data_IF_675441538959
#
_entry.id   IF_675441538959
#
_cell.length_a   1.000
_cell.length_b   1.000
_cell.length_c   1.000
_cell.angle_alpha   90.00
_cell.angle_beta   90.00
_cell.angle_gamma   90.00
#
_symmetry.space_group_name_H-M   'P 1'
#
loop_
_entity.id
_entity.type
_entity.pdbx_description
1 polymer ?
#
# COMPACT_ATOMS: atom_id res chain seq x y z
N UNK A 1 -4.97 -48.65 -48.44
CA UNK A 1 -6.23 -48.02 -48.84
C UNK A 1 -6.63 -46.62 -49.09
N UNK A 2 -6.69 -45.96 -50.48
CA UNK A 2 -7.73 -44.53 -50.42
C UNK A 2 -6.82 -43.32 -50.75
N UNK A 3 -6.72 -43.40 -51.46
CA UNK A 3 -6.37 -42.14 -52.50
C UNK A 3 -7.56 -40.83 -52.56
N UNK A 4 -6.93 -39.36 -52.93
CA UNK A 4 -7.56 -38.35 -53.08
C UNK A 4 -8.64 -38.53 -53.85
N UNK A 5 -9.85 -37.74 -53.75
CA UNK A 5 -10.75 -37.18 -55.22
C UNK A 5 -11.49 -35.83 -54.59
N UNK A 6 -11.23 -34.54 -55.09
CA UNK A 6 -12.27 -33.31 -55.40
C UNK A 6 -12.65 -33.52 -55.98
N UNK A 7 -13.88 -32.43 -55.50
CA UNK A 7 -14.98 -32.35 -56.47
C UNK A 7 -15.42 -30.16 -56.43
N UNK A 8 -15.41 -29.13 -56.99
CA UNK A 8 -15.80 -28.08 -57.30
C UNK A 8 -17.27 -27.84 -57.88
N UNK A 9 -17.61 -26.84 -55.98
CA UNK A 9 -18.67 -26.34 -56.00
C UNK A 9 -18.70 -25.10 -56.65
N UNK A 10 -19.56 -24.81 -57.99
CA UNK A 10 -20.08 -24.29 -58.70
C UNK A 10 -20.50 -22.68 -57.77
N UNK A 11 -19.33 -21.73 -58.28
CA UNK A 11 -19.55 -19.86 -57.78
C UNK A 11 -20.28 -19.46 -59.39
N UNK A 12 -21.64 -20.35 -59.13
CA UNK A 12 -22.68 -19.25 -59.98
C UNK A 12 -24.11 -19.23 -59.42
N UNK A 13 -24.15 -19.16 -57.85
CA UNK A 13 -24.94 -18.62 -57.64
C UNK A 13 -25.16 -17.49 -56.46
N UNK A 14 -24.46 -16.87 -56.16
CA UNK A 14 -23.70 -16.11 -55.47
C UNK A 14 -24.31 -14.57 -55.91
N UNK A 15 -24.14 -14.37 -57.41
CA UNK A 15 -24.30 -13.82 -57.94
C UNK A 15 -25.55 -12.86 -58.58
N UNK A 16 -26.88 -13.57 -58.09
CA UNK A 16 -27.79 -12.70 -58.55
C UNK A 16 -28.59 -12.54 -57.31
N UNK A 17 -28.45 -12.65 -56.26
CA UNK A 17 -29.03 -12.40 -54.73
C UNK A 17 -28.39 -11.12 -54.64
N UNK A 18 -27.54 -10.75 -54.90
CA UNK A 18 -26.54 -9.27 -54.68
C UNK A 18 -27.59 -8.16 -55.69
N UNK A 19 -28.02 -8.56 -56.77
CA UNK A 19 -28.75 -7.70 -57.63
C UNK A 19 -29.81 -7.29 -57.36
N UNK A 20 -30.54 -7.48 -57.04
CA UNK A 20 -32.01 -7.96 -56.20
C UNK A 20 -32.09 -6.63 -55.06
N UNK A 21 -31.39 -6.42 -54.24
CA UNK A 21 -31.02 -5.85 -52.83
C UNK A 21 -31.00 -4.37 -53.18
N UNK A 22 -30.36 -4.30 -54.63
CA UNK A 22 -29.67 -2.21 -54.92
C UNK A 22 -30.98 -2.15 -55.84
N UNK A 23 -31.81 -2.66 -56.50
CA UNK A 23 -32.91 -1.89 -57.06
C UNK A 23 -33.95 -1.83 -55.82
N UNK A 24 -34.38 -2.36 -55.05
CA UNK A 24 -35.15 -2.17 -54.10
C UNK A 24 -34.90 -0.85 -52.93
N UNK A 25 -33.65 0.15 -53.41
CA UNK A 25 -33.20 1.26 -52.52
C UNK A 25 -33.62 2.87 -52.86
N UNK A 26 -33.72 2.48 -54.35
CA UNK A 26 -33.60 3.87 -54.86
C UNK A 26 -35.37 4.33 -55.84
N UNK A 27 -35.81 3.21 -54.89
CA UNK A 27 -37.75 4.14 -55.26
C UNK A 27 -37.79 4.37 -54.23
N UNK A 28 -37.52 4.62 -52.87
CA UNK A 28 -37.52 5.44 -51.76
C UNK A 28 -37.71 6.71 -51.56
N UNK A 29 -36.93 7.31 -52.23
CA UNK A 29 -36.01 8.52 -51.74
C UNK A 29 -36.60 9.66 -52.94
N UNK A 30 -38.42 9.69 -53.34
CA UNK A 30 -38.71 10.48 -54.60
C UNK A 30 -40.87 10.90 -54.05
N UNK A 31 -40.68 10.39 -52.59
CA UNK A 31 -41.91 10.74 -52.44
C UNK A 31 -42.30 10.93 -50.74
N UNK A 32 -41.46 11.70 -50.04
CA UNK A 32 -42.13 12.71 -49.21
C UNK A 32 -41.29 14.13 -49.47
N UNK A 33 -41.82 15.16 -49.84
CA UNK A 33 -41.39 16.11 -50.19
C UNK A 33 -42.63 16.84 -50.64
N UNK A 34 -43.72 17.05 -49.59
CA UNK A 34 -44.48 17.94 -49.41
C UNK A 34 -45.30 18.15 -48.14
N UNK A 35 -45.44 18.57 -47.34
CA UNK A 35 -46.01 19.08 -45.79
C UNK A 35 -45.56 20.59 -45.68
N UNK A 36 -45.96 21.26 -45.84
CA UNK A 36 -46.11 22.49 -45.27
C UNK A 36 -45.38 22.13 -43.55
N UNK A 37 -44.56 23.53 -43.72
CA UNK A 37 -43.92 24.20 -42.34
C UNK A 37 -45.37 24.43 -41.58
N UNK A 38 -45.28 23.67 -40.30
CA UNK A 38 -45.83 24.22 -38.83
C UNK A 38 -44.76 24.97 -38.36
N UNK A 39 -45.40 25.85 -37.74
CA UNK A 39 -44.84 26.79 -36.85
C UNK A 39 -44.13 26.23 -35.62
N UNK A 40 -43.27 26.44 -35.31
CA UNK A 40 -42.57 25.54 -33.38
C UNK A 40 -43.90 26.04 -32.64
N UNK A 41 -44.24 24.98 -32.07
CA UNK A 41 -45.16 25.49 -31.23
C UNK A 41 -44.27 25.71 -29.95
N UNK A 42 -44.32 26.41 -28.96
CA UNK A 42 -43.38 27.00 -27.84
C UNK A 42 -43.52 24.94 -26.54
N UNK A 43 -42.17 24.03 -26.76
CA UNK A 43 -42.49 22.88 -26.06
C UNK A 43 -42.80 23.50 -24.45
N UNK A 44 -43.66 22.87 -23.58
CA UNK A 44 -43.53 23.30 -22.24
C UNK A 44 -41.92 22.96 -21.76
N UNK A 45 -42.04 24.31 -20.69
CA UNK A 45 -40.22 24.34 -20.18
C UNK A 45 -40.65 22.82 -19.06
N UNK A 46 -39.88 22.06 -19.85
CA UNK A 46 -39.61 20.81 -18.49
C UNK A 46 -39.48 21.19 -17.39
N UNK A 47 -40.48 20.95 -16.43
CA UNK A 47 -39.90 20.95 -15.28
C UNK A 47 -39.06 20.15 -14.56
N UNK A 48 -38.46 20.90 -14.13
CA UNK A 48 -36.50 20.49 -13.65
C UNK A 48 -37.44 19.09 -13.21
N UNK A 49 -36.91 17.97 -12.93
CA UNK A 49 -36.78 17.27 -12.05
C UNK A 49 -36.40 17.36 -10.80
N UNK A 50 -37.08 17.40 -9.65
CA UNK A 50 -36.64 17.31 -8.47
C UNK A 50 -35.09 16.62 -8.58
N UNK A 51 -34.39 17.71 -8.55
CA UNK A 51 -32.81 17.52 -7.65
C UNK A 51 -33.18 16.20 -6.93
N UNK A 52 -32.61 14.68 -6.95
CA UNK A 52 -32.74 13.33 -6.13
C UNK A 52 -31.94 14.45 -4.56
N UNK A 53 -32.48 14.60 -4.01
CA UNK A 53 -32.01 14.78 -2.08
C UNK A 53 -31.05 13.63 -2.09
N UNK A 54 -29.86 13.44 -2.28
CA UNK A 54 -28.78 12.80 -1.55
C UNK A 54 -29.31 12.50 -0.35
N UNK A 55 -29.83 11.03 0.03
CA UNK A 55 -30.41 10.60 1.10
C UNK A 55 -29.50 10.82 2.04
N UNK A 56 -29.77 11.31 2.93
CA UNK A 56 -28.95 11.21 4.49
C UNK A 56 -28.57 10.12 4.37
N UNK A 57 -27.34 9.88 4.58
CA UNK A 57 -27.18 8.50 4.73
C UNK A 57 -27.06 7.82 5.93
N UNK A 58 -27.62 6.11 6.13
CA UNK A 58 -27.90 5.88 7.58
C UNK A 58 -27.35 6.32 8.96
N UNK A 59 -25.21 6.46 8.00
CA UNK A 59 -24.54 6.40 8.96
C UNK A 59 -24.14 8.09 9.51
N UNK A 60 -25.40 8.42 10.00
CA UNK A 60 -25.10 9.68 10.63
C UNK A 60 -25.09 9.98 12.15
N UNK A 61 -25.66 10.94 12.93
CA UNK A 61 -25.40 11.38 14.23
C UNK A 61 -26.34 10.28 14.90
N UNK A 62 -27.18 9.96 14.44
CA UNK A 62 -28.17 8.98 15.34
C UNK A 62 -27.76 7.27 15.49
N UNK A 63 -26.72 6.70 14.22
CA UNK A 63 -26.33 5.54 14.70
C UNK A 63 -24.82 5.38 15.42
N UNK A 64 -23.61 6.87 15.07
CA UNK A 64 -22.50 6.80 15.38
C UNK A 64 -22.62 7.30 17.04
N UNK A 65 -21.83 6.65 18.05
CA UNK A 65 -22.02 7.26 19.26
C UNK A 65 -21.26 8.83 19.04
N UNK A 66 -21.63 9.94 19.60
CA UNK A 66 -20.92 11.10 20.32
C UNK A 66 -20.03 11.21 21.25
N UNK A 67 -19.13 10.58 21.39
CA UNK A 67 -18.50 9.69 22.43
C UNK A 67 -17.02 10.71 22.53
N UNK A 68 -16.94 11.19 24.04
CA UNK A 68 -15.91 12.47 24.15
C UNK A 68 -14.22 11.63 24.52
N UNK A 69 -13.26 12.18 23.66
CA UNK A 69 -12.29 11.33 23.69
C UNK A 69 -11.30 12.22 23.32
N UNK A 70 -10.17 12.28 24.47
CA UNK A 70 -8.93 13.26 24.10
C UNK A 70 -7.60 12.84 23.42
N UNK A 71 -7.52 13.62 22.57
CA UNK A 71 -6.15 13.50 21.87
C UNK A 71 -5.21 13.58 22.45
N UNK A 72 -3.59 13.24 22.09
CA UNK A 72 -2.24 13.34 22.14
C UNK A 72 -1.84 14.45 22.86
N UNK A 73 -2.55 16.04 22.22
CA UNK A 73 -1.93 16.95 23.03
C UNK A 73 -2.94 17.55 23.89
N UNK A 74 -3.84 16.75 24.33
CA UNK A 74 -4.81 16.99 26.00
C UNK A 74 -6.08 17.63 25.39
N UNK A 75 -6.50 17.40 23.58
CA UNK A 75 -7.49 18.40 23.17
C UNK A 75 -8.80 17.28 23.52
N UNK A 76 -10.15 17.98 24.14
CA UNK A 76 -11.25 17.24 23.85
C UNK A 76 -11.64 17.03 22.12
N UNK A 77 -11.87 15.94 21.93
CA UNK A 77 -12.72 15.99 20.76
C UNK A 77 -14.18 14.66 21.04
N UNK A 78 -14.70 15.20 20.21
CA UNK A 78 -16.50 14.54 20.05
C UNK A 78 -16.53 13.57 18.94
N UNK A 79 -16.40 11.92 18.82
CA UNK A 79 -16.42 11.67 17.64
C UNK A 79 -16.91 11.60 16.85
N UNK A 80 -18.43 12.05 16.57
CA UNK A 80 -19.17 12.43 15.03
C UNK A 80 -18.65 13.38 14.78
N UNK A 81 -19.15 14.70 15.65
CA UNK A 81 -19.03 15.62 15.02
C UNK A 81 -17.47 16.40 14.92
N UNK A 82 -16.34 16.03 15.04
CA UNK A 82 -15.00 16.65 15.42
C UNK A 82 -14.40 15.05 14.55
N UNK A 83 -14.21 14.06 14.46
CA UNK A 83 -13.57 13.13 14.37
C UNK A 83 -14.15 12.51 12.93
N UNK A 84 -15.30 12.29 12.46
CA UNK A 84 -16.28 11.70 11.35
C UNK A 84 -17.13 12.45 10.35
N UNK A 85 -17.54 13.36 10.94
CA UNK A 85 -18.43 14.25 10.22
C UNK A 85 -17.89 14.73 8.78
N UNK A 86 -18.31 14.51 7.89
CA UNK A 86 -17.89 15.64 6.47
C UNK A 86 -16.56 14.58 6.21
N UNK A 87 -15.86 13.91 6.83
CA UNK A 87 -14.41 13.19 6.67
C UNK A 87 -14.13 12.00 5.87
N UNK A 88 -13.47 11.69 5.44
CA UNK A 88 -12.99 10.34 5.04
C UNK A 88 -11.81 9.83 6.45
N UNK A 89 -11.92 8.62 7.01
CA UNK A 89 -11.25 8.17 8.16
C UNK A 89 -10.77 6.96 7.78
N UNK A 90 -9.59 6.82 8.83
CA UNK A 90 -9.12 5.39 8.47
C UNK A 90 -8.95 5.32 10.21
N UNK A 91 -9.99 4.45 11.43
CA UNK A 91 -10.05 4.37 12.66
C UNK A 91 -9.44 2.92 13.29
N UNK A 92 -8.33 2.54 13.99
CA UNK A 92 -7.60 1.72 14.30
C UNK A 92 -8.18 1.90 16.04
N UNK A 93 -7.91 0.07 16.76
CA UNK A 93 -7.88 0.52 18.22
C UNK A 93 -6.46 -0.33 18.05
N UNK A 94 -5.57 0.10 19.43
CA UNK A 94 -3.90 -0.06 19.61
C UNK A 94 -4.21 0.29 21.58
N UNK A 95 -2.61 -0.60 21.54
CA UNK A 95 -2.71 -0.14 23.22
C UNK A 95 -1.17 -0.11 23.14
N UNK A 96 -0.41 1.05 23.55
CA UNK A 96 1.00 1.58 23.50
C UNK A 96 1.75 0.19 23.86
N UNK A 97 1.30 -0.52 25.24
CA UNK A 97 2.39 -1.50 25.94
C UNK A 97 2.36 -2.91 24.03
N UNK A 98 1.59 -2.60 23.09
CA UNK A 98 1.68 -4.01 22.37
C UNK A 98 3.34 -4.47 21.68
N UNK A 99 3.82 -5.43 22.03
CA UNK A 99 4.65 -5.87 21.32
C UNK A 99 4.50 -6.07 20.15
N UNK A 100 3.27 -6.56 20.04
CA UNK A 100 2.76 -7.45 18.46
C UNK A 100 2.49 -6.61 17.01
N UNK A 101 1.44 -6.62 17.02
CA UNK A 101 0.56 -6.21 15.99
C UNK A 101 0.89 -4.55 16.00
N UNK A 102 0.50 -3.56 16.95
CA UNK A 102 -0.21 -2.45 16.92
C UNK A 102 1.60 -1.35 16.31
N UNK A 103 2.45 -2.17 16.46
CA UNK A 103 4.13 -1.37 15.89
C UNK A 103 3.54 -1.71 14.72
N UNK A 104 3.51 -2.92 13.78
CA UNK A 104 3.20 -2.73 12.65
C UNK A 104 2.27 -2.02 11.70
N UNK A 105 0.65 -2.19 12.62
CA UNK A 105 -0.21 -1.31 11.80
C UNK A 105 0.27 -0.09 11.83
N UNK A 106 1.13 0.60 12.87
CA UNK A 106 1.73 2.02 12.79
C UNK A 106 2.89 2.15 12.14
N UNK A 107 3.57 1.43 11.65
CA UNK A 107 4.49 1.57 10.54
C UNK A 107 3.52 1.32 9.23
N UNK A 108 2.78 0.09 9.10
CA UNK A 108 1.86 0.73 7.83
C UNK A 108 1.01 1.66 7.38
N UNK A 109 0.51 2.25 8.54
CA UNK A 109 -0.63 3.77 8.06
C UNK A 109 0.78 4.12 8.01
N UNK A 110 1.72 4.55 8.83
CA UNK A 110 2.77 6.16 8.28
C UNK A 110 3.09 5.68 6.83
N UNK A 111 3.38 4.64 6.57
CA UNK A 111 3.77 4.75 4.91
C UNK A 111 2.52 5.15 4.05
N UNK A 112 1.20 4.91 4.36
CA UNK A 112 -0.08 4.93 3.88
C UNK A 112 -0.12 6.73 3.48
N UNK A 113 0.08 7.19 5.26
CA UNK A 113 0.07 8.83 5.64
C UNK A 113 1.46 9.69 4.41
N UNK A 114 2.39 8.66 4.18
CA UNK A 114 3.24 8.92 3.29
C UNK A 114 3.03 9.37 1.84
N UNK A 115 2.40 8.24 1.27
CA UNK A 115 1.91 8.28 0.02
C UNK A 115 0.90 9.10 -0.24
N UNK A 116 -0.37 9.49 0.40
CA UNK A 116 -1.21 10.68 0.61
C UNK A 116 -1.02 12.19 1.26
N UNK A 117 0.31 12.11 1.74
CA UNK A 117 0.84 13.44 2.15
C UNK A 117 -0.03 14.01 2.10
N UNK A 118 0.06 15.61 1.81
CA UNK A 118 -0.38 16.55 2.38
C UNK A 118 -2.00 16.45 2.40
N UNK A 119 -2.59 15.50 1.60
CA UNK A 119 -4.18 15.18 2.10
C UNK A 119 -4.71 15.04 3.46
N UNK A 120 -3.84 14.19 4.25
CA UNK A 120 -3.76 13.78 5.59
C UNK A 120 -4.00 15.20 6.37
N UNK A 121 -4.91 15.65 7.31
CA UNK A 121 -5.03 16.22 7.96
C UNK A 121 -5.90 17.38 7.14
N UNK A 122 -6.20 17.43 6.22
CA UNK A 122 -7.18 17.99 5.29
C UNK A 122 -8.29 17.62 4.95
N UNK A 123 -8.55 16.29 4.12
CA UNK A 123 -9.81 15.57 3.82
C UNK A 123 -9.65 14.11 4.23
N UNK A 124 -8.61 14.00 4.53
CA UNK A 124 -8.40 12.75 5.01
C UNK A 124 -7.42 12.22 6.40
N UNK A 125 -8.43 11.47 7.48
CA UNK A 125 -7.62 11.49 8.84
C UNK A 125 -7.79 10.66 9.37
N UNK A 126 -6.61 10.33 9.98
CA UNK A 126 -6.42 9.15 10.70
C UNK A 126 -6.62 8.79 12.26
N UNK A 127 -7.08 8.03 13.09
CA UNK A 127 -7.21 7.59 14.53
C UNK A 127 -6.65 6.62 14.50
N UNK A 128 -6.02 6.57 15.52
CA UNK A 128 -5.81 5.46 16.73
C UNK A 128 -5.99 5.87 18.14
N UNK A 129 -7.32 4.54 18.37
CA UNK A 129 -7.90 5.13 19.47
C UNK A 129 -7.28 4.04 20.70
N UNK A 130 -6.87 4.13 22.15
CA UNK A 130 -5.99 3.27 22.83
C UNK A 130 -7.53 2.23 23.57
N UNK A 131 -7.29 0.74 23.59
CA UNK A 131 -8.45 0.33 24.56
C UNK A 131 -7.75 -0.29 25.89
N UNK A 132 -6.49 1.03 26.05
CA UNK A 132 -6.00 1.09 27.73
C UNK A 132 -5.98 2.03 27.78
N UNK A 133 -7.08 3.02 28.65
CA UNK A 133 -7.08 4.26 28.69
C UNK A 133 -6.26 4.29 30.23
N UNK A 134 -6.02 3.54 31.04
CA UNK A 134 -5.27 3.44 32.57
C UNK A 134 -3.63 3.36 31.92
N UNK A 135 -3.13 2.81 31.08
CA UNK A 135 -1.75 2.97 30.67
C UNK A 135 -1.75 4.26 29.60
N UNK A 136 -2.68 4.00 28.82
CA UNK A 136 -2.22 4.87 27.50
C UNK A 136 -2.78 6.31 27.67
N UNK A 137 -2.20 7.27 28.63
CA UNK A 137 -2.65 8.84 28.85
C UNK A 137 -1.80 9.71 27.70
N UNK A 138 -2.70 10.68 27.55
CA UNK A 138 -2.27 11.40 26.42
C UNK A 138 -0.76 12.03 25.90
N UNK A 139 -0.01 11.68 27.35
CA UNK A 139 1.44 11.98 27.35
C UNK A 139 2.38 10.89 26.43
N UNK A 140 1.46 9.42 27.01
CA UNK A 140 2.15 7.90 26.62
C UNK A 140 2.05 8.23 24.79
N UNK A 141 0.78 8.43 24.51
CA UNK A 141 0.01 8.09 23.65
C UNK A 141 0.95 9.53 22.60
N UNK A 142 1.66 10.40 22.56
CA UNK A 142 2.17 11.20 21.97
C UNK A 142 3.53 11.06 21.98
N UNK A 143 4.08 10.24 23.11
CA UNK A 143 5.87 9.70 22.92
C UNK A 143 5.51 8.18 22.33
N UNK A 144 4.45 7.66 21.87
CA UNK A 144 4.38 6.54 20.62
C UNK A 144 3.87 7.09 19.42
N UNK A 145 3.54 8.27 19.21
CA UNK A 145 3.22 8.61 17.97
C UNK A 145 4.77 9.40 17.70
N UNK A 146 5.30 10.24 18.35
CA UNK A 146 6.50 10.44 18.28
C UNK A 146 7.66 9.61 17.71
N UNK A 147 7.90 8.46 18.32
CA UNK A 147 9.08 6.85 18.23
C UNK A 147 8.25 6.39 16.52
N UNK A 148 7.35 6.67 16.22
CA UNK A 148 6.94 6.11 14.60
C UNK A 148 6.69 7.50 13.55
N UNK A 149 7.57 8.34 14.84
CA UNK A 149 7.44 9.92 13.50
C UNK A 149 6.20 10.14 12.86
N UNK A 150 4.90 10.21 13.21
CA UNK A 150 3.56 10.49 12.79
C UNK A 150 3.51 11.67 12.32
N UNK A 151 2.96 11.98 10.88
CA UNK A 151 3.20 13.37 10.40
C UNK A 151 1.36 14.14 11.17
N UNK A 152 1.42 14.92 10.33
CA UNK A 152 0.10 15.93 10.70
C UNK A 152 -0.92 15.28 10.19
N UNK A 153 -2.20 15.42 10.75
CA UNK A 153 -3.28 15.00 10.24
C UNK A 153 -4.08 13.30 10.71
N UNK A 154 -3.02 12.93 11.73
CA UNK A 154 -2.92 11.41 12.38
C UNK A 154 -3.18 12.11 13.99
N UNK A 155 -4.13 12.01 14.66
CA UNK A 155 -4.42 11.62 16.09
C UNK A 155 -4.70 9.99 17.12
N UNK A 156 -3.75 10.39 17.98
CA UNK A 156 -3.84 9.39 18.76
C UNK A 156 -4.33 9.45 20.10
N UNK A 157 -6.35 9.04 20.34
CA UNK A 157 -7.15 8.97 21.43
C UNK A 157 -7.06 8.45 22.57
N UNK A 158 -7.43 8.81 23.75
CA UNK A 158 -7.87 7.86 25.12
C UNK A 158 -9.16 8.67 25.38
N UNK A 159 -9.91 7.57 26.21
CA UNK A 159 -11.14 8.04 26.52
C UNK A 159 -11.68 7.48 27.46
N UNK A 160 -12.68 7.08 28.31
CA UNK A 160 -13.16 6.30 29.22
C UNK A 160 -13.48 4.98 28.81
N UNK A 161 -13.12 4.00 29.57
CA UNK A 161 -13.15 2.20 28.91
C UNK A 161 -14.50 2.08 28.83
N UNK A 162 -15.77 2.03 29.82
CA UNK A 162 -16.78 2.29 28.79
C UNK A 162 -16.94 2.79 27.45
N UNK A 163 -16.55 3.91 27.05
CA UNK A 163 -17.32 4.62 26.07
C UNK A 163 -16.45 4.18 25.00
N UNK A 164 -14.70 3.87 25.05
CA UNK A 164 -14.18 3.93 24.06
C UNK A 164 -14.46 1.81 23.87
N UNK A 165 -15.17 1.05 24.74
CA UNK A 165 -15.75 -0.42 24.68
C UNK A 165 -17.37 0.09 23.61
N UNK A 166 -17.77 0.95 24.05
CA UNK A 166 -19.39 1.17 23.29
C UNK A 166 -18.77 1.33 21.54
N UNK A 167 -17.66 2.43 21.75
CA UNK A 167 -17.60 3.09 20.39
C UNK A 167 -16.78 1.56 19.27
N UNK A 168 -16.05 0.58 20.09
CA UNK A 168 -15.68 -0.60 19.25
C UNK A 168 -16.88 -1.35 18.60
N UNK A 169 -17.92 -1.13 19.58
CA UNK A 169 -19.40 -2.35 19.15
C UNK A 169 -20.32 -1.98 18.29
N UNK A 170 -20.22 -0.30 17.98
CA UNK A 170 -20.62 0.53 17.16
C UNK A 170 -19.76 0.69 15.88
N UNK A 171 -18.33 0.19 15.77
CA UNK A 171 -17.67 -0.06 14.82
C UNK A 171 -17.21 -1.18 13.98
N UNK A 172 -18.19 -2.36 14.74
CA UNK A 172 -18.17 -4.05 14.86
C UNK A 172 -16.80 -4.34 14.73
N UNK A 173 -15.73 -3.68 15.72
CA UNK A 173 -14.72 -4.62 15.95
C UNK A 173 -14.27 -4.56 17.58
N UNK A 174 -15.41 -5.12 17.63
CA UNK A 174 -16.03 -6.22 19.78
C UNK A 174 -16.14 -7.69 19.78
N UNK A 175 -15.39 -7.77 19.95
CA UNK A 175 -15.76 -9.56 19.75
C UNK A 175 -16.26 -9.99 21.28
N UNK A 176 -17.13 -10.77 21.35
CA UNK A 176 -17.86 -10.88 22.76
C UNK A 176 -16.60 -12.32 23.49
N UNK A 177 -16.63 -12.23 24.61
CA UNK A 177 -15.48 -13.22 25.09
C UNK A 177 -13.99 -13.07 24.61
N UNK A 178 -13.95 -12.33 24.02
CA UNK A 178 -12.43 -12.26 23.39
C UNK A 178 -11.92 -10.40 24.43
N UNK A 179 -12.94 -9.72 23.85
CA UNK A 179 -12.55 -8.28 24.09
C UNK A 179 -13.00 -7.88 25.78
N UNK A 180 -13.15 -9.09 26.47
CA UNK A 180 -13.51 -9.32 27.78
C UNK A 180 -12.93 -8.27 29.36
N UNK A 181 -12.40 -7.77 28.93
CA UNK A 181 -10.99 -6.74 29.02
C UNK A 181 -10.09 -7.57 30.47
N UNK A 182 -10.02 -8.97 30.42
CA UNK A 182 -8.77 -9.59 30.91
C UNK A 182 -7.60 -10.12 30.41
N UNK A 183 -7.88 -10.17 28.79
CA UNK A 183 -6.78 -9.54 27.86
C UNK A 183 -6.31 -8.78 27.36
N UNK A 184 -5.70 -8.64 26.89
CA UNK A 184 -6.06 -7.13 25.45
C UNK A 184 -5.73 -7.36 24.23
N UNK A 185 -6.21 -8.68 23.93
CA UNK A 185 -6.76 -9.35 22.42
C UNK A 185 -7.59 -8.73 22.34
N UNK A 186 -7.48 -8.46 20.58
CA UNK A 186 -8.63 -7.36 20.26
C UNK A 186 -8.52 -7.73 18.83
N UNK A 187 -9.65 -7.26 17.78
CA UNK A 187 -10.11 -7.21 16.62
C UNK A 187 -8.84 -5.86 15.98
N UNK A 188 -7.95 -6.12 14.93
CA UNK A 188 -7.35 -6.09 14.44
C UNK A 188 -7.62 -5.08 12.83
N UNK A 189 -8.80 -5.08 12.56
CA UNK A 189 -9.46 -4.63 11.69
C UNK A 189 -9.53 -3.36 11.76
N UNK A 190 -8.78 -2.58 10.65
CA UNK A 190 -9.20 -1.31 10.75
C UNK A 190 -10.57 -0.85 10.11
N UNK A 191 -11.10 0.48 10.26
CA UNK A 191 -12.44 0.83 10.02
C UNK A 191 -12.00 2.03 9.04
N UNK A 192 -11.97 2.10 7.87
CA UNK A 192 -12.22 2.93 6.97
C UNK A 192 -13.52 3.44 6.56
N UNK A 193 -13.66 4.61 6.38
CA UNK A 193 -14.98 5.00 5.46
C UNK A 193 -14.96 6.63 5.50
N UNK A 194 -16.15 7.35 4.47
CA UNK A 194 -16.55 8.43 4.34
C UNK A 194 -17.69 8.35 4.93
N UNK A 195 -18.00 9.11 5.84
CA UNK A 195 -19.02 9.78 6.52
C UNK A 195 -19.99 10.14 5.45
N UNK A 196 -20.11 11.10 4.67
CA UNK A 196 -20.92 12.22 3.90
C UNK A 196 -21.42 11.07 2.62
N UNK A 197 -20.57 9.76 1.69
CA UNK A 197 -20.93 8.84 0.98
C UNK A 197 -21.40 7.67 1.60
N UNK A 198 -21.74 7.47 3.18
CA UNK A 198 -21.77 6.44 4.05
C UNK A 198 -21.77 5.04 3.63
N UNK A 199 -20.37 5.21 2.89
CA UNK A 199 -19.30 4.23 2.28
C UNK A 199 -18.16 3.97 3.59
N UNK A 200 -18.49 2.81 4.35
CA UNK A 200 -17.45 2.44 5.71
C UNK A 200 -17.53 0.71 5.18
N UNK A 201 -16.20 0.28 5.77
CA UNK A 201 -15.54 -1.19 5.50
C UNK A 201 -14.62 -1.41 6.36
N UNK A 202 -14.37 -2.85 6.75
CA UNK A 202 -13.13 -2.98 7.38
C UNK A 202 -11.86 -3.21 6.51
N UNK A 203 -10.53 -3.01 6.72
CA UNK A 203 -9.49 -3.53 5.94
C UNK A 203 -8.94 -3.62 6.70
N UNK A 204 -7.56 -4.04 6.14
CA UNK A 204 -6.82 -5.10 6.74
C UNK A 204 -5.54 -4.02 7.13
N UNK A 205 -4.44 -3.80 8.36
CA UNK A 205 -3.78 -3.00 8.68
C UNK A 205 -2.46 -3.91 7.76
N UNK A 206 -2.46 -4.70 7.36
CA UNK A 206 -1.62 -5.49 7.04
C UNK A 206 -1.38 -5.21 5.13
N UNK A 207 -2.58 -5.04 4.80
CA UNK A 207 -2.93 -4.81 3.36
C UNK A 207 -1.58 -3.80 2.65
N UNK A 208 -1.66 -3.62 1.28
CA UNK A 208 -0.75 -3.03 0.31
C UNK A 208 -1.02 -1.49 0.62
N UNK A 209 -0.15 -1.18 1.28
CA UNK A 209 -0.39 0.82 1.75
C UNK A 209 -0.68 1.42 -0.06
N UNK A 210 -0.26 0.99 -0.58
CA UNK A 210 -0.96 1.88 -2.03
C UNK A 210 -2.32 1.29 -2.44
N UNK A 211 -2.89 0.60 -2.22
CA UNK A 211 -4.38 0.13 -2.49
C UNK A 211 -5.61 0.50 -1.00
N UNK A 212 -4.59 0.34 0.30
CA UNK A 212 -5.26 1.40 1.40
C UNK A 212 -5.23 3.02 0.79
N UNK A 213 -3.93 3.56 0.12
CA UNK A 213 -3.82 4.62 -0.12
C UNK A 213 -4.90 5.24 -1.42
N UNK A 214 -4.84 4.16 -2.30
CA UNK A 214 -5.99 4.81 -3.28
C UNK A 214 -7.91 4.80 -3.02
N UNK A 215 -7.93 3.60 -2.18
CA UNK A 215 -8.94 3.35 -1.24
C UNK A 215 -9.70 4.63 -0.65
N UNK A 216 -9.02 5.08 0.22
CA UNK A 216 -8.81 6.12 0.81
C UNK A 216 -9.13 7.83 -0.33
N UNK A 217 -8.14 7.95 -1.01
CA UNK A 217 -7.50 8.66 -2.11
C UNK A 217 -9.06 9.32 -2.98
N UNK A 218 -9.31 7.79 -4.14
CA UNK A 218 -10.65 7.86 -5.17
C UNK A 218 -11.47 6.90 -4.24
N UNK A 219 -11.68 5.83 -3.75
CA UNK A 219 -12.97 4.84 -4.12
C UNK A 219 -13.64 5.48 -3.06
N UNK A 220 -13.50 5.66 -1.26
CA UNK A 220 -14.15 6.08 -0.85
C UNK A 220 -14.43 7.75 -0.74
N UNK A 221 -14.22 8.62 -2.01
CA UNK A 221 -14.32 10.20 -2.17
C UNK A 221 -14.86 9.97 -4.19
N UNK A 222 -15.41 8.64 -3.82
CA UNK A 222 -16.74 8.42 -5.27
C UNK A 222 -15.43 9.08 -6.42
N UNK A 223 -14.08 8.95 -6.89
CA UNK A 223 -13.55 9.07 -7.76
C UNK A 223 -13.96 10.69 -7.68
N UNK A 224 -14.02 11.36 -7.07
CA UNK A 224 -14.11 12.91 -7.49
C UNK A 224 -12.84 13.58 -7.84
N UNK A 225 -11.49 13.04 -7.43
CA UNK A 225 -10.42 13.35 -7.95
C UNK A 225 -10.15 12.29 -9.64
N UNK A 226 -9.91 12.73 -10.56
CA UNK A 226 -9.50 12.08 -11.78
C UNK A 226 -7.93 11.23 -11.41
N UNK A 227 -7.80 10.13 -11.81
CA UNK A 227 -6.53 9.34 -11.68
C UNK A 227 -5.62 9.90 -12.51
N UNK A 228 -4.26 10.00 -12.23
CA UNK A 228 -3.11 10.55 -13.56
C UNK A 228 -2.89 9.10 -14.28
N UNK A 229 -3.14 9.24 -15.47
CA UNK A 229 -3.10 8.60 -16.19
C UNK A 229 -1.36 8.06 -16.23
N UNK A 230 -1.00 6.83 -16.37
CA UNK A 230 0.67 6.86 -16.19
C UNK A 230 0.78 5.67 -17.19
N UNK A 231 2.03 5.56 -17.62
CA UNK A 231 2.45 4.71 -19.46
C UNK A 231 3.19 3.82 -18.66
N UNK A 232 2.60 2.34 -18.98
CA UNK A 232 2.60 0.93 -18.55
C UNK A 232 3.99 0.43 -19.71
N UNK A 233 4.52 1.18 -20.32
CA UNK A 233 5.81 1.20 -21.52
C UNK A 233 6.69 0.74 -20.60
N UNK A 234 7.00 0.96 -19.43
CA UNK A 234 8.03 0.83 -18.63
C UNK A 234 7.75 0.32 -17.12
N UNK A 235 6.27 -0.01 -17.30
CA UNK A 235 6.15 -1.46 -15.81
C UNK A 235 6.44 -2.78 -16.09
N UNK A 236 7.38 -2.88 -14.73
CA UNK A 236 7.95 -4.26 -14.51
C UNK A 236 7.19 -4.99 -14.83
N UNK A 237 7.53 -6.45 -15.50
CA UNK A 237 7.06 -7.74 -15.87
C UNK A 237 6.41 -8.70 -13.88
N UNK A 238 5.29 -8.97 -14.08
CA UNK A 238 4.99 -9.44 -13.05
C UNK A 238 5.44 -11.24 -12.96
N UNK A 239 6.02 -11.38 -12.20
CA UNK A 239 6.73 -12.43 -11.63
C UNK A 239 6.13 -13.20 -10.51
N UNK A 240 5.78 -14.60 -10.55
CA UNK A 240 5.41 -14.98 -9.08
C UNK A 240 6.51 -14.77 -7.93
N UNK A 241 6.66 -14.21 -6.79
CA UNK A 241 6.87 -14.00 -5.76
C UNK A 241 7.59 -15.43 -5.41
N UNK A 242 9.32 -15.28 -4.73
CA UNK A 242 9.66 -16.60 -4.27
C UNK A 242 8.71 -16.68 -2.70
N UNK A 243 8.93 -17.58 -2.06
CA UNK A 243 8.44 -18.38 -0.94
C UNK A 243 9.17 -17.41 0.20
N UNK A 244 10.29 -16.82 0.13
CA UNK A 244 11.22 -15.84 1.04
C UNK A 244 10.62 -14.45 0.55
N UNK A 245 10.76 -14.25 -0.63
CA UNK A 245 9.82 -12.78 -0.65
C UNK A 245 8.27 -12.63 -0.39
N UNK A 246 7.44 -13.44 -0.83
CA UNK A 246 6.04 -13.27 -0.20
C UNK A 246 6.10 -12.58 1.41
N UNK A 247 6.73 -13.92 1.92
CA UNK A 247 7.00 -13.72 3.76
C UNK A 247 7.96 -12.24 4.03
N UNK A 248 8.94 -11.58 3.19
CA UNK A 248 8.96 -10.41 3.76
C UNK A 248 7.92 -9.44 3.07
N UNK A 249 7.22 -9.60 2.23
CA UNK A 249 5.88 -8.21 1.74
C UNK A 249 4.89 -8.64 2.66
N UNK A 250 4.91 -9.41 3.05
CA UNK A 250 3.49 -9.71 4.03
C UNK A 250 3.92 -9.69 6.10
N UNK A 251 5.62 -9.43 6.00
CA UNK A 251 5.65 -9.78 7.55
C UNK A 251 6.93 -8.50 7.86
N UNK A 252 7.81 -8.25 6.99
CA UNK A 252 8.41 -7.41 7.22
C UNK A 252 8.67 -6.15 6.53
N UNK A 253 8.13 -5.94 5.11
CA UNK A 253 7.86 -4.62 4.53
C UNK A 253 7.10 -3.41 5.17
N UNK A 254 6.66 -3.43 6.28
CA UNK A 254 5.62 -2.50 6.84
C UNK A 254 6.82 -1.97 7.75
N UNK A 255 8.18 -2.08 7.90
CA UNK A 255 9.29 -1.49 8.72
C UNK A 255 10.85 -1.17 7.75
N UNK A 256 10.99 -2.38 7.35
CA UNK A 256 12.18 -2.88 6.91
C UNK A 256 11.88 -2.36 5.09
N UNK A 257 13.17 -1.70 4.63
CA UNK A 257 13.42 -1.44 2.95
C UNK A 257 14.53 -2.23 2.32
N UNK A 258 14.04 -1.94 1.45
CA UNK A 258 15.40 -2.61 0.29
C UNK A 258 16.21 -2.12 -0.92
N UNK A 259 16.37 -0.95 -0.03
CA UNK A 259 17.38 -0.29 -1.05
C UNK A 259 16.69 0.72 -2.17
N UNK A 260 17.22 1.36 -2.76
CA UNK A 260 16.43 2.33 -3.37
C UNK A 260 15.26 1.93 -4.36
N UNK A 261 15.76 0.70 -5.12
CA UNK A 261 15.10 -0.12 -6.08
C UNK A 261 13.65 -1.17 -5.67
N UNK A 262 13.52 -1.18 -4.37
CA UNK A 262 12.17 -1.68 -3.51
C UNK A 262 11.04 -0.88 -4.50
N UNK A 263 11.10 -0.42 -5.31
CA UNK A 263 9.91 0.09 -6.51
C UNK A 263 9.56 1.39 -5.77
N UNK A 264 9.70 1.67 -4.74
CA UNK A 264 8.35 2.42 -4.14
C UNK A 264 8.80 3.22 -3.12
N UNK A 265 9.88 3.58 -2.68
CA UNK A 265 10.50 4.35 -1.76
C UNK A 265 9.85 4.57 -0.59
N UNK A 266 9.01 3.72 0.20
CA UNK A 266 8.26 3.91 1.15
C UNK A 266 8.39 3.05 2.45
N UNK A 267 8.99 2.12 2.28
CA UNK A 267 9.78 1.40 3.47
C UNK A 267 10.81 3.34 4.32
N UNK A 268 10.05 2.79 5.85
CA UNK A 268 10.19 3.78 6.58
C UNK A 268 11.99 3.63 7.04
N UNK A 269 12.59 3.74 6.72
CA UNK A 269 14.19 3.77 7.03
C UNK A 269 14.34 4.08 8.72
N UNK A 270 13.64 4.74 8.75
CA UNK A 270 13.08 5.82 10.60
C UNK A 270 12.49 4.43 11.36
N UNK A 271 12.33 3.81 10.83
CA UNK A 271 11.34 2.60 12.09
C UNK A 271 11.89 1.45 11.92
N UNK A 272 12.70 0.73 10.76
CA UNK A 272 13.64 -0.38 10.61
C UNK A 272 14.70 0.00 9.61
N UNK A 273 15.78 -0.78 9.59
CA UNK A 273 16.75 -0.68 8.66
C UNK A 273 16.37 -1.56 7.40
N UNK A 274 17.16 -0.50 6.53
CA UNK A 274 17.15 -0.96 5.03
C UNK A 274 17.71 -2.35 5.00
N UNK A 275 17.76 -3.29 4.75
CA UNK A 275 17.97 -4.84 4.76
C UNK A 275 19.02 -5.37 3.44
N UNK A 276 19.29 -4.69 1.74
CA UNK A 276 20.43 -4.47 1.29
C UNK A 276 21.57 -4.83 2.10
N UNK A 277 22.11 -5.71 1.81
CA UNK A 277 23.30 -6.25 2.03
C UNK A 277 23.98 -6.40 3.64
N UNK A 278 22.13 -6.52 4.17
CA UNK A 278 22.54 -7.65 5.52
C UNK A 278 22.76 -8.88 5.72
N UNK A 279 22.89 -9.48 4.75
CA UNK A 279 23.43 -11.04 4.67
C UNK A 279 25.05 -11.11 4.89
N UNK A 280 25.80 -10.09 3.68
CA UNK A 280 27.10 -9.89 3.92
C UNK A 280 27.61 -9.72 5.48
N UNK A 281 26.59 -8.26 6.11
CA UNK A 281 27.16 -7.83 6.96
C UNK A 281 26.85 -9.08 8.27
N UNK A 282 26.28 -9.23 8.27
CA UNK A 282 25.56 -10.49 9.66
C UNK A 282 25.87 -11.86 9.28
N UNK A 283 26.36 -12.28 10.69
CA UNK A 283 26.82 -13.90 11.11
C UNK A 283 25.40 -14.27 10.37
N UNK A 284 24.82 -15.54 9.58
CA UNK A 284 23.81 -16.23 9.19
C UNK A 284 22.93 -16.67 10.66
N UNK A 285 23.72 -17.41 11.16
CA UNK A 285 22.97 -17.66 12.81
C UNK A 285 22.72 -17.15 13.34
N UNK A 286 23.21 -15.66 13.65
CA UNK A 286 22.85 -14.66 14.45
C UNK A 286 21.68 -14.11 13.61
N UNK A 287 21.40 -14.29 12.50
CA UNK A 287 20.49 -13.11 11.40
C UNK A 287 19.37 -14.59 11.45
N UNK A 288 19.32 -15.64 11.61
CA UNK A 288 18.40 -16.48 11.84
C UNK A 288 17.75 -16.09 12.90
N UNK A 289 18.42 -16.30 14.35
CA UNK A 289 17.91 -16.19 15.42
C UNK A 289 17.11 -14.96 15.61
N UNK A 290 17.56 -13.92 14.92
CA UNK A 290 16.86 -12.38 15.23
C UNK A 290 15.52 -12.59 15.06
N UNK A 291 15.61 -13.27 13.54
CA UNK A 291 14.20 -12.70 12.50
C UNK A 291 12.90 -14.13 13.59
N UNK A 292 13.95 -14.80 14.07
CA UNK A 292 12.72 -15.43 15.05
C UNK A 292 12.31 -14.96 16.32
N UNK A 293 13.46 -14.64 17.14
CA UNK A 293 13.51 -14.67 18.41
C UNK A 293 14.23 -12.99 19.31
N UNK A 294 13.29 -11.89 18.26
CA UNK A 294 13.82 -10.46 18.67
C UNK A 294 13.41 -10.38 20.11
N UNK A 295 12.32 -10.27 20.41
CA UNK A 295 12.07 -10.31 21.97
C UNK A 295 13.13 -11.04 22.94
N UNK A 296 13.27 -12.34 22.73
CA UNK A 296 14.47 -13.03 23.57
C UNK A 296 15.75 -12.57 23.64
N UNK A 297 16.33 -12.25 22.59
CA UNK A 297 17.39 -11.60 21.76
C UNK A 297 17.41 -9.77 23.02
N UNK A 298 16.21 -9.30 22.79
CA UNK A 298 16.21 -7.62 23.65
C UNK A 298 16.22 -8.40 25.06
N UNK A 299 16.06 -9.63 25.62
CA UNK A 299 15.71 -9.69 27.07
C UNK A 299 17.23 -10.14 27.45
N UNK A 300 17.79 -11.18 26.78
CA UNK A 300 19.35 -11.67 27.31
C UNK A 300 20.22 -10.14 27.01
N UNK A 301 19.63 -9.10 26.36
CA UNK A 301 20.54 -7.89 26.06
C UNK A 301 22.02 -8.42 25.25
N UNK A 302 21.93 -8.92 24.07
CA UNK A 302 22.28 -9.13 23.03
C UNK A 302 22.81 -7.79 22.61
N UNK A 303 24.65 -7.72 22.70
CA UNK A 303 25.40 -5.86 22.19
C UNK A 303 24.10 -5.94 20.81
N UNK A 304 23.93 -6.30 19.32
CA UNK A 304 24.09 -6.09 18.29
C UNK A 304 22.85 -5.75 18.48
N UNK A 305 21.16 -6.46 19.21
CA UNK A 305 20.08 -6.38 18.96
C UNK A 305 19.96 -4.92 19.98
N UNK A 306 20.41 -4.44 21.05
CA UNK A 306 20.43 -3.27 21.83
C UNK A 306 20.97 -2.08 21.37
N UNK A 307 21.95 -2.90 20.44
CA UNK A 307 22.63 -1.39 18.91
C UNK A 307 21.58 -1.02 18.68
N UNK A 308 21.14 -2.00 17.80
CA UNK A 308 19.83 -2.18 16.57
C UNK A 308 18.41 -1.39 17.54
N UNK A 309 18.32 -1.80 18.65
CA UNK A 309 17.18 -1.07 19.09
C UNK A 309 17.28 0.55 19.82
N UNK A 310 18.30 0.58 20.03
CA UNK A 310 18.43 2.47 20.44
C UNK A 310 18.60 3.22 19.24
N UNK A 311 19.18 2.48 18.30
CA UNK A 311 19.05 3.50 16.78
C UNK A 311 18.03 3.80 16.10
N UNK A 312 17.15 2.55 16.32
CA UNK A 312 15.89 2.67 15.77
C UNK A 312 14.32 3.29 16.84
N UNK A 313 14.87 4.32 17.55
CA UNK A 313 14.03 4.77 18.25
C UNK A 313 13.57 3.98 19.56
N UNK A 314 14.08 3.25 19.89
CA UNK A 314 13.64 1.88 20.81
C UNK A 314 12.04 1.46 20.50
N UNK A 315 11.81 1.07 19.24
CA UNK A 315 11.26 0.17 18.49
C UNK A 315 11.44 -1.23 18.48
N UNK A 316 10.73 -1.82 19.12
CA UNK A 316 11.19 -3.12 19.09
C UNK A 316 10.68 -3.82 17.99
N UNK A 317 11.37 -4.94 17.32
CA UNK A 317 11.12 -6.24 16.21
C UNK A 317 10.22 -6.64 16.74
N UNK A 318 8.86 -7.03 16.22
CA UNK A 318 7.68 -7.77 16.61
C UNK A 318 8.40 -9.58 16.96
N UNK A 319 7.99 -10.22 17.42
CA UNK A 319 8.46 -11.39 17.23
C UNK A 319 6.88 -12.05 16.21
N UNK A 320 7.39 -12.50 15.43
CA UNK A 320 6.50 -12.79 13.79
C UNK A 320 6.20 -14.31 14.52
N UNK A 321 6.70 -14.87 15.15
CA UNK A 321 6.66 -16.76 15.60
C UNK A 321 7.36 -17.34 14.38
N UNK A 322 7.71 -17.09 13.57
CA UNK A 322 8.42 -17.29 12.48
C UNK A 322 9.27 -18.65 12.62
N UNK A 323 8.94 -19.81 12.13
CA UNK A 323 10.24 -21.43 12.12
C UNK A 323 11.15 -21.41 11.42
N UNK A 324 12.52 -21.95 11.90
CA UNK A 324 13.77 -21.70 10.68
C UNK A 324 13.80 -21.21 9.71
N UNK A 325 13.15 -23.04 8.96
CA UNK A 325 12.90 -22.63 7.56
C UNK A 325 12.04 -21.42 6.80
N UNK A 326 11.68 -20.29 7.63
CA UNK A 326 10.55 -19.26 7.15
C UNK A 326 11.81 -18.49 6.86
N UNK A 327 12.46 -18.22 8.36
CA UNK A 327 13.70 -17.39 8.62
C UNK A 327 14.78 -17.28 7.78
N UNK A 328 14.83 -18.48 7.33
CA UNK A 328 16.25 -19.10 6.13
C UNK A 328 15.37 -18.52 4.94
N UNK A 329 14.50 -18.78 4.59
CA UNK A 329 14.05 -18.07 3.34
C UNK A 329 13.59 -16.91 2.67
N UNK A 330 13.54 -16.28 4.13
CA UNK A 330 13.92 -14.96 4.07
C UNK A 330 15.22 -14.08 3.81
N UNK A 331 15.74 -15.06 4.59
CA UNK A 331 17.21 -14.53 4.68
C UNK A 331 18.35 -14.70 3.02
N UNK A 332 17.67 -16.44 2.60
CA UNK A 332 17.93 -16.51 0.91
C UNK A 332 17.11 -15.36 -0.05
N UNK A 333 15.91 -14.94 0.29
CA UNK A 333 15.31 -13.78 -0.57
C UNK A 333 16.51 -12.20 -0.14
N UNK A 334 16.60 -12.05 0.81
CA UNK A 334 17.34 -11.11 1.07
C UNK A 334 18.76 -11.19 0.64
N UNK A 335 19.52 -12.03 0.40
CA UNK A 335 20.30 -12.66 -0.42
C UNK A 335 20.46 -12.22 -1.61
N UNK A 336 19.53 -13.01 -2.24
CA UNK A 336 18.94 -12.65 -3.75
C UNK A 336 19.25 -11.43 -4.42
N UNK A 337 18.49 -10.68 -3.57
CA UNK A 337 18.16 -8.87 -4.00
C UNK A 337 18.96 -8.43 -4.03
N UNK A 338 20.10 -8.37 -2.20
CA UNK A 338 21.16 -8.14 -2.37
C UNK A 338 22.35 -8.28 -3.67
N UNK A 339 22.51 -9.16 -4.10
CA UNK A 339 23.49 -9.72 -5.52
C UNK A 339 22.31 -8.88 -7.09
N UNK A 340 21.30 -8.86 -6.77
CA UNK A 340 20.54 -8.36 -8.00
C UNK A 340 20.72 -6.82 -7.84
N UNK A 341 20.75 -5.83 -6.69
CA UNK A 341 20.71 -4.78 -6.81
C UNK A 341 22.16 -4.30 -6.14
N UNK A 342 23.26 -5.09 -5.75
CA UNK A 342 24.28 -4.85 -5.69
C UNK A 342 25.58 -6.12 -6.22
N UNK A 343 25.85 -6.29 -7.43
CA UNK A 343 26.19 -7.58 -8.01
C UNK A 343 28.18 -7.63 -7.69
N UNK A 344 28.71 -8.60 -6.93
CA UNK A 344 29.53 -8.81 -6.33
C UNK A 344 30.97 -8.29 -7.71
N UNK A 345 31.58 -7.87 -7.45
CA UNK A 345 32.67 -6.84 -8.20
C UNK A 345 33.61 -8.88 -8.68
N UNK A 346 33.40 -8.96 -10.10
CA UNK A 346 34.20 -10.18 -10.05
C UNK A 346 35.54 -9.58 -10.02
N UNK A 347 36.83 -10.40 -9.32
CA UNK A 347 38.08 -10.41 -9.81
C UNK A 347 38.55 -9.77 -11.19
N UNK A 348 39.27 -8.85 -11.31
CA UNK A 348 39.80 -8.27 -12.77
C UNK A 348 40.61 -9.54 -13.10
N UNK A 349 40.22 -9.51 -14.25
CA UNK A 349 40.94 -11.10 -14.78
C UNK A 349 42.34 -10.51 -14.84
N UNK A 350 43.58 -11.59 -13.79
CA UNK A 350 44.78 -11.33 -14.18
C UNK A 350 45.07 -11.04 -16.07
N UNK A 351 45.58 -9.88 -16.18
CA UNK A 351 45.70 -9.28 -17.49
C UNK A 351 46.76 -10.78 -18.26
N UNK A 352 46.04 -10.73 -19.18
CA UNK A 352 46.45 -11.60 -20.53
C UNK A 352 48.04 -10.83 -20.36
N UNK A 353 49.28 -12.06 -20.51
CA UNK A 353 50.24 -12.13 -20.81
C UNK A 353 50.55 -11.32 -22.32
N UNK A 354 51.34 -10.21 -22.06
CA UNK A 354 51.29 -9.36 -23.34
C UNK A 354 52.78 -9.94 -23.97
N UNK A 355 52.69 -10.00 -25.39
CA UNK A 355 53.82 -11.27 -25.86
C UNK A 355 55.18 -10.31 -26.42
N UNK A 356 56.47 -10.72 -25.07
CA UNK A 356 57.45 -9.50 -25.67
C UNK A 356 57.21 -9.76 -27.42
N UNK A 357 57.53 -8.70 -27.91
CA UNK A 357 58.06 -8.37 -29.28
C UNK A 357 59.12 -7.27 -29.44
N UNK A 358 60.54 -7.68 -29.33
CA UNK A 358 61.58 -6.73 -29.71
C UNK A 358 61.20 -5.62 -30.65
N UNK A 359 61.43 -4.32 -30.45
CA UNK A 359 62.11 -3.43 -31.44
C UNK A 359 63.20 -3.12 -31.23
N UNK A 360 64.49 -3.35 -31.95
CA UNK A 360 65.97 -3.27 -32.20
C UNK A 360 65.60 -1.56 -32.63
N UNK A 361 66.59 -0.99 -31.17
CA UNK A 361 67.11 0.60 -31.56
C UNK A 361 68.26 0.67 -32.46
N UNK A 362 68.53 0.78 -33.28
CA UNK A 362 69.36 1.73 -34.63
C UNK A 362 69.75 3.10 -34.10
N UNK A 363 71.38 3.01 -33.38
CA UNK A 363 71.98 3.79 -33.20
C UNK A 363 72.06 4.84 -34.38
N UNK A 364 71.77 6.19 -33.80
CA UNK A 364 72.56 7.36 -34.79
C UNK A 364 74.14 7.73 -34.69
N UNK A 365 74.83 7.49 -35.78
CA UNK A 365 75.97 7.88 -35.70
C UNK A 365 76.78 9.70 -35.37
N UNK A 366 77.53 9.65 -34.91
CA UNK A 366 78.48 11.08 -34.65
C UNK A 366 79.48 11.58 -35.68
N UNK A 367 78.97 12.80 -36.05
CA UNK A 367 79.97 13.01 -36.98
C UNK A 367 81.11 13.95 -36.22
N UNK A 368 82.19 13.64 -36.30
CA UNK A 368 83.65 14.21 -35.83
C UNK A 368 83.69 15.70 -36.74
N UNK A 369 84.21 16.67 -35.77
CA UNK A 369 85.44 17.97 -36.30
C UNK A 369 85.98 18.04 -35.54
N UNK A 370 87.45 17.93 -35.61
CA UNK A 370 88.55 18.47 -35.02
C UNK A 370 88.73 19.76 -34.16
#
# INVERSE_FOLDING_TARGET
MNTKLHSPRSRALGMHLVLMLVTGLLASQLLVASQPLSTPTAAPAAAAEPAVVEDATPWGAGYFPNTLLTDQDGRQLRFFDDMIKGKVVVINFIFTTCSDSCPLETARLRQVQKLLGDRVGKDIFFYSISIDPLSDTPEVLKAYAQRFQVGPGWKFLTGEFADVTELRQKLGLFIDGIDNGRNKDHNLSLIVGNQETGRWMKASPFENPWILADQLANTLQNWKQPSVEESYVDAPEIRPPSNGEELFRTRCASCHSLGPQDGQGIGLRSIGPDLIGVTRQRDPTWLNRWIREPDRMLAEKDPIAMELFDRYNRISMPNLRLDQKSAQSIIDFLHEETDRQHPPVAPLASGSEEPEHHHSVTQPNVPQMQ
#
